data_IF_300089488531
#
_entry.id   IF_300089488531
#
_cell.length_a   1.000
_cell.length_b   1.000
_cell.length_c   1.000
_cell.angle_alpha   90.00
_cell.angle_beta   90.00
_cell.angle_gamma   90.00
#
_symmetry.space_group_name_H-M   'P 1'
#
loop_
_entity.id
_entity.type
_entity.pdbx_description
1 polymer ?
#
# COMPACT_ATOMS: atom_id res chain seq x y z
N UNK A 1 17.18 -49.73 -54.88
CA UNK A 1 16.36 -48.46 -54.89
C UNK A 1 15.59 -48.27 -53.44
N UNK A 2 15.23 -49.23 -52.71
CA UNK A 2 14.32 -49.41 -51.87
C UNK A 2 15.07 -49.18 -50.35
N UNK A 3 16.55 -49.52 -49.83
CA UNK A 3 17.18 -49.59 -49.38
C UNK A 3 17.84 -48.23 -48.38
N UNK A 4 17.66 -46.95 -49.42
CA UNK A 4 18.42 -46.18 -48.95
C UNK A 4 17.01 -44.80 -48.75
N UNK A 5 15.82 -45.24 -48.64
CA UNK A 5 14.46 -44.96 -48.33
C UNK A 5 14.21 -45.22 -46.50
N UNK A 6 15.10 -46.50 -46.70
CA UNK A 6 14.46 -46.96 -44.98
C UNK A 6 15.23 -46.40 -44.03
N UNK A 7 16.40 -45.90 -44.18
CA UNK A 7 17.76 -45.61 -43.53
C UNK A 7 17.29 -43.83 -44.04
N UNK A 8 16.44 -43.18 -44.60
CA UNK A 8 16.10 -41.56 -44.33
C UNK A 8 14.98 -41.83 -43.67
N UNK A 9 14.08 -42.68 -43.32
CA UNK A 9 12.91 -42.55 -42.51
C UNK A 9 13.37 -43.00 -41.12
N UNK A 10 14.42 -44.08 -40.83
CA UNK A 10 14.82 -43.99 -39.38
C UNK A 10 16.10 -43.04 -38.49
N UNK A 11 15.98 -41.94 -39.85
CA UNK A 11 16.74 -40.68 -39.46
C UNK A 11 15.57 -39.47 -38.84
N UNK A 12 14.57 -39.81 -39.69
CA UNK A 12 13.53 -38.53 -39.48
C UNK A 12 13.12 -39.04 -37.79
N UNK A 13 13.01 -40.13 -37.32
CA UNK A 13 12.37 -40.34 -35.92
C UNK A 13 13.10 -40.21 -34.73
N UNK A 14 14.29 -39.91 -34.82
CA UNK A 14 15.23 -39.97 -33.63
C UNK A 14 15.79 -38.28 -33.12
N UNK A 15 14.32 -37.66 -34.12
CA UNK A 15 14.52 -35.93 -34.32
C UNK A 15 13.68 -35.68 -33.08
N UNK A 16 13.32 -36.03 -32.03
CA UNK A 16 11.05 -35.65 -31.45
C UNK A 16 11.40 -36.13 -29.68
N UNK A 17 12.68 -36.82 -29.69
CA UNK A 17 12.73 -36.81 -27.93
C UNK A 17 13.38 -36.09 -27.57
N UNK A 18 13.29 -34.90 -28.02
CA UNK A 18 13.95 -33.82 -27.26
C UNK A 18 13.27 -32.71 -26.65
N UNK A 19 11.90 -33.92 -25.89
CA UNK A 19 10.88 -33.06 -24.71
C UNK A 19 11.96 -32.51 -23.57
N UNK A 20 12.13 -31.12 -23.69
CA UNK A 20 12.95 -30.94 -22.26
C UNK A 20 11.71 -31.09 -21.47
N UNK A 21 12.78 -31.54 -20.44
CA UNK A 21 12.15 -32.36 -19.18
C UNK A 21 11.24 -30.62 -18.21
N UNK A 22 10.03 -30.21 -17.98
CA UNK A 22 9.80 -29.81 -17.62
C UNK A 22 9.59 -30.54 -16.29
N UNK A 23 10.80 -30.29 -15.28
CA UNK A 23 10.87 -30.06 -14.20
C UNK A 23 9.45 -30.07 -13.54
N UNK A 24 8.91 -31.16 -12.49
CA UNK A 24 7.48 -30.74 -11.90
C UNK A 24 7.96 -29.54 -11.22
N UNK A 25 7.63 -27.93 -11.17
CA UNK A 25 8.15 -27.38 -10.20
C UNK A 25 7.70 -27.39 -8.64
N UNK A 26 6.43 -28.48 -8.51
CA UNK A 26 5.82 -29.39 -7.39
C UNK A 26 7.07 -29.92 -6.75
N UNK A 27 7.89 -30.15 -7.24
CA UNK A 27 8.22 -31.75 -6.87
C UNK A 27 8.65 -31.99 -5.51
N UNK A 28 9.50 -30.42 -4.65
CA UNK A 28 9.90 -30.24 -3.74
C UNK A 28 8.88 -29.59 -2.79
N UNK A 29 6.99 -29.62 -2.93
CA UNK A 29 6.61 -28.79 -2.64
C UNK A 29 5.75 -29.92 -1.41
N UNK A 30 5.52 -30.55 -1.61
CA UNK A 30 5.27 -31.40 -0.54
C UNK A 30 5.44 -31.88 1.05
N UNK A 31 5.96 -30.82 1.50
CA UNK A 31 6.26 -30.50 2.86
C UNK A 31 5.20 -29.79 3.34
N UNK A 32 4.30 -30.61 4.51
CA UNK A 32 3.21 -30.28 5.21
C UNK A 32 3.22 -30.24 6.57
N UNK A 33 3.31 -28.34 7.01
CA UNK A 33 3.22 -27.86 8.43
C UNK A 33 1.88 -28.41 8.93
N UNK A 34 1.98 -29.57 10.36
CA UNK A 34 0.91 -29.81 10.91
C UNK A 34 0.94 -28.81 12.07
N UNK A 35 1.31 -27.59 12.33
CA UNK A 35 1.11 -27.20 13.65
C UNK A 35 -0.09 -26.43 13.26
N UNK A 36 -1.29 -26.57 14.25
CA UNK A 36 -2.38 -25.62 14.29
C UNK A 36 -2.41 -24.72 15.07
N UNK A 37 -2.90 -22.90 14.89
CA UNK A 37 -2.94 -22.32 15.07
C UNK A 37 -4.25 -21.48 15.47
N UNK A 38 -4.67 -20.85 16.83
CA UNK A 38 -5.97 -20.22 16.99
C UNK A 38 -6.15 -18.91 16.59
N UNK A 39 -7.18 -18.83 15.65
CA UNK A 39 -7.81 -17.35 14.97
C UNK A 39 -7.08 -16.27 16.06
N UNK A 40 -6.73 -15.06 15.35
CA UNK A 40 -7.05 -14.29 15.90
C UNK A 40 -7.32 -12.94 14.73
N UNK A 41 -8.69 -11.82 14.99
CA UNK A 41 -9.02 -10.95 14.29
C UNK A 41 -7.89 -9.83 14.42
N UNK A 42 -7.19 -9.58 14.93
CA UNK A 42 -6.02 -8.19 15.35
C UNK A 42 -5.11 -8.72 13.74
N UNK A 43 -4.49 -9.73 13.70
CA UNK A 43 -3.49 -9.90 13.49
C UNK A 43 -3.36 -10.20 11.75
N UNK A 44 -3.26 -9.03 10.89
CA UNK A 44 -3.40 -9.37 8.76
C UNK A 44 -2.52 -8.79 8.28
N UNK A 45 -2.58 -9.34 7.26
CA UNK A 45 -1.48 -8.93 5.79
C UNK A 45 -2.37 -7.31 5.35
N UNK A 46 -1.66 -6.57 4.47
CA UNK A 46 -2.05 -5.49 4.07
C UNK A 46 -1.70 -5.02 2.90
N UNK A 47 -0.27 -5.59 2.57
CA UNK A 47 -0.37 -5.27 0.85
C UNK A 47 -0.04 -6.76 0.18
N UNK A 48 -0.50 -7.41 0.32
CA UNK A 48 -0.14 -8.98 -0.51
C UNK A 48 -0.53 -8.78 -2.35
N UNK A 49 1.26 -9.18 -2.92
CA UNK A 49 1.27 -8.61 -4.18
C UNK A 49 1.89 -10.63 -4.30
N UNK A 50 2.06 -10.63 -5.56
CA UNK A 50 2.82 -11.46 -7.16
C UNK A 50 2.92 -11.29 -7.86
N UNK A 51 4.35 -11.58 -8.19
CA UNK A 51 4.83 -11.12 -9.50
C UNK A 51 5.62 -12.16 -10.32
N UNK A 52 5.81 -12.22 -11.61
CA UNK A 52 6.45 -13.01 -12.64
C UNK A 52 8.13 -12.82 -11.78
N UNK A 53 8.67 -13.86 -11.48
CA UNK A 53 9.73 -14.05 -11.28
C UNK A 53 11.03 -13.92 -12.98
N UNK A 54 12.06 -13.39 -13.28
CA UNK A 54 13.07 -13.66 -14.40
C UNK A 54 12.70 -15.09 -14.47
N UNK A 55 12.79 -16.30 -14.09
CA UNK A 55 12.10 -17.73 -14.63
C UNK A 55 10.83 -17.73 -14.50
N UNK A 56 10.25 -18.22 -15.89
CA UNK A 56 9.16 -18.01 -16.34
C UNK A 56 8.26 -18.98 -14.89
N UNK A 57 9.07 -20.22 -14.64
CA UNK A 57 8.38 -21.17 -13.55
C UNK A 57 8.29 -20.46 -11.76
N UNK A 58 8.72 -19.37 -11.39
CA UNK A 58 8.94 -18.30 -10.56
C UNK A 58 8.02 -18.10 -10.69
N UNK A 59 7.61 -17.05 -9.36
CA UNK A 59 6.84 -16.20 -9.30
C UNK A 59 7.69 -15.70 -7.69
N UNK A 60 7.58 -14.45 -7.68
CA UNK A 60 8.09 -13.74 -6.20
C UNK A 60 6.67 -13.09 -5.70
N UNK A 61 6.56 -13.75 -4.22
CA UNK A 61 5.16 -13.76 -3.26
C UNK A 61 5.98 -12.70 -2.22
N UNK A 62 5.55 -11.77 -2.40
CA UNK A 62 5.79 -10.47 -1.63
C UNK A 62 4.38 -9.87 -0.74
N UNK A 63 4.58 -9.29 0.55
CA UNK A 63 3.64 -8.54 1.37
C UNK A 63 3.98 -7.75 2.25
N UNK A 64 3.62 -7.40 3.43
CA UNK A 64 3.55 -5.97 4.44
C UNK A 64 2.50 -6.58 5.38
N UNK A 65 3.21 -6.63 6.70
CA UNK A 65 2.42 -6.64 7.73
C UNK A 65 2.54 -5.72 9.09
N UNK A 66 2.25 -6.04 9.98
CA UNK A 66 1.78 -5.42 11.41
C UNK A 66 3.49 -5.33 11.94
N UNK A 67 3.93 -4.19 12.48
CA UNK A 67 5.44 -4.29 12.44
C UNK A 67 6.22 -5.48 13.72
N UNK A 68 4.98 -5.52 14.34
CA UNK A 68 4.87 -6.97 15.14
C UNK A 68 4.95 -8.43 15.37
N UNK A 69 4.87 -8.55 13.53
CA UNK A 69 4.64 -10.16 12.88
C UNK A 69 6.18 -9.99 11.98
N UNK A 70 6.71 -11.36 12.46
CA UNK A 70 8.10 -11.95 11.72
C UNK A 70 8.02 -13.18 11.43
N UNK A 71 7.16 -13.60 11.80
CA UNK A 71 6.90 -15.47 10.84
C UNK A 71 5.41 -15.64 10.16
N UNK A 72 5.03 -16.64 9.58
CA UNK A 72 4.29 -16.28 8.29
C UNK A 72 3.99 -17.54 7.94
N UNK A 73 2.80 -18.31 7.82
CA UNK A 73 2.65 -19.69 7.43
C UNK A 73 2.00 -19.52 5.57
N UNK A 74 2.37 -19.98 4.76
CA UNK A 74 2.50 -19.70 3.45
C UNK A 74 1.44 -21.22 3.65
N UNK A 75 0.56 -21.51 2.95
CA UNK A 75 -0.23 -22.81 2.36
C UNK A 75 0.06 -22.14 0.66
N UNK A 76 0.03 -23.26 -0.22
CA UNK A 76 -0.02 -23.27 -1.47
C UNK A 76 -1.04 -24.59 -2.10
N UNK A 77 -1.46 -24.31 -2.87
CA UNK A 77 -2.33 -24.99 -3.72
C UNK A 77 -2.48 -25.17 -4.96
N UNK A 78 -2.51 -26.12 -5.32
CA UNK A 78 -2.72 -25.88 -7.57
C UNK A 78 -3.87 -25.01 -8.10
N UNK A 79 -4.82 -25.48 -7.47
CA UNK A 79 -6.15 -24.42 -7.66
C UNK A 79 -6.97 -23.84 -6.34
N UNK A 80 -7.73 -23.03 -6.49
CA UNK A 80 -8.30 -22.02 -5.34
C UNK A 80 -9.15 -23.01 -4.60
N UNK A 81 -9.24 -23.96 -5.29
CA UNK A 81 -10.42 -25.32 -3.99
C UNK A 81 -9.80 -26.61 -4.40
N UNK A 82 -8.49 -26.25 -4.71
CA UNK A 82 -7.43 -27.74 -4.61
C UNK A 82 -6.95 -28.25 -3.75
N UNK A 83 -6.37 -29.15 -3.24
CA UNK A 83 -5.68 -29.89 -2.27
C UNK A 83 -4.08 -29.01 -2.03
N UNK A 84 -3.90 -29.01 -0.48
CA UNK A 84 -3.41 -28.51 0.04
C UNK A 84 -1.57 -29.13 -0.38
N UNK A 85 -0.69 -28.71 -1.42
CA UNK A 85 0.43 -29.13 -1.76
C UNK A 85 1.26 -28.46 -0.91
N UNK A 86 1.25 -27.59 -0.26
CA UNK A 86 2.66 -27.08 0.57
C UNK A 86 1.98 -26.52 1.90
N UNK A 87 2.76 -26.17 2.78
CA UNK A 87 2.26 -25.74 3.98
C UNK A 87 4.18 -25.41 4.78
N UNK A 88 3.93 -24.28 5.09
CA UNK A 88 6.02 -24.15 5.86
C UNK A 88 5.42 -22.87 6.38
N UNK A 89 6.45 -22.70 7.78
CA UNK A 89 6.29 -21.39 8.05
C UNK A 89 7.51 -20.33 7.57
N UNK A 90 7.63 -19.16 7.21
CA UNK A 90 8.63 -18.50 6.37
C UNK A 90 8.56 -17.42 7.73
N UNK A 91 10.22 -16.26 7.88
CA UNK A 91 10.42 -15.42 8.37
C UNK A 91 10.64 -14.37 7.68
N UNK A 92 10.48 -14.62 6.24
CA UNK A 92 10.82 -13.51 5.29
C UNK A 92 9.25 -12.63 4.73
N UNK A 93 9.55 -11.78 4.38
CA UNK A 93 8.00 -11.31 3.71
C UNK A 93 7.95 -11.00 2.17
N UNK A 94 8.99 -12.09 2.01
CA UNK A 94 9.26 -12.24 0.47
C UNK A 94 9.61 -13.45 -0.05
N UNK A 95 9.12 -14.20 -0.33
CA UNK A 95 9.27 -15.66 -0.80
C UNK A 95 9.18 -15.93 -2.29
N UNK A 96 10.33 -16.83 -2.70
CA UNK A 96 10.09 -17.55 -4.57
C UNK A 96 8.83 -18.69 -4.68
N UNK A 97 8.19 -18.74 -5.29
CA UNK A 97 7.06 -19.81 -5.33
C UNK A 97 6.80 -20.42 -6.56
N UNK A 98 6.25 -21.22 -7.51
CA UNK A 98 5.83 -21.58 -8.33
C UNK A 98 4.66 -20.63 -9.02
N UNK A 99 5.10 -20.08 -10.27
CA UNK A 99 4.03 -19.36 -10.69
C UNK A 99 2.92 -19.99 -10.94
N UNK A 100 2.42 -21.25 -10.95
CA UNK A 100 0.89 -21.86 -11.06
C UNK A 100 -0.03 -21.70 -9.66
N UNK A 101 1.02 -21.60 -8.85
CA UNK A 101 0.50 -22.01 -7.42
C UNK A 101 -1.01 -20.51 -7.09
N UNK A 102 -1.80 -21.22 -6.06
CA UNK A 102 -2.70 -20.23 -5.37
C UNK A 102 -1.99 -20.37 -3.74
N UNK A 103 -1.72 -19.05 -3.58
CA UNK A 103 -1.27 -18.91 -2.36
C UNK A 103 -1.94 -18.29 -1.42
N UNK A 104 -1.71 -18.52 0.06
CA UNK A 104 -2.52 -17.90 1.13
C UNK A 104 -1.50 -17.91 1.94
N UNK A 105 -1.37 -16.34 2.57
CA UNK A 105 -0.65 -15.83 3.42
C UNK A 105 -1.30 -15.32 5.09
N UNK A 106 -0.68 -16.47 5.58
CA UNK A 106 -1.08 -16.00 7.20
C UNK A 106 0.07 -15.47 7.98
N UNK A 107 -0.52 -13.98 8.77
CA UNK A 107 0.65 -14.15 9.64
C UNK A 107 0.31 -14.57 10.52
N UNK A 108 1.35 -14.99 11.72
CA UNK A 108 1.60 -15.59 12.63
C UNK A 108 2.06 -15.12 13.61
N UNK A 109 2.09 -15.53 15.37
CA UNK A 109 2.51 -14.61 16.27
C UNK A 109 2.28 -16.03 17.61
N UNK A 110 3.51 -16.27 18.18
CA UNK A 110 3.41 -17.52 19.16
C UNK A 110 2.07 -18.56 18.72
N UNK A 111 1.17 -18.26 19.06
CA UNK A 111 -0.30 -19.46 18.81
C UNK A 111 -0.76 -19.02 18.26
N UNK A 112 -0.71 -17.91 17.80
CA UNK A 112 -1.91 -17.26 16.89
C UNK A 112 -1.75 -16.76 15.58
N UNK A 113 -3.07 -17.11 14.60
CA UNK A 113 -2.87 -16.90 13.18
C UNK A 113 -4.09 -15.74 13.12
N UNK A 114 -3.91 -14.65 11.93
CA UNK A 114 -4.02 -13.71 11.50
C UNK A 114 -5.50 -14.18 10.40
N UNK A 115 -6.14 -13.43 9.53
CA UNK A 115 -6.93 -12.88 8.81
C UNK A 115 -5.75 -13.00 7.62
N UNK A 116 -6.01 -14.31 6.82
CA UNK A 116 -5.49 -14.81 5.54
C UNK A 116 -5.65 -13.69 4.35
N UNK A 117 -4.34 -13.72 3.55
CA UNK A 117 -4.53 -12.78 1.97
C UNK A 117 -4.24 -14.32 1.24
N UNK A 118 -5.39 -14.18 0.12
CA UNK A 118 -4.84 -15.12 -0.81
C UNK A 118 -4.84 -14.63 -2.05
N UNK A 119 -3.89 -15.22 -3.08
CA UNK A 119 -3.08 -14.48 -5.02
C UNK A 119 -3.14 -15.67 -5.06
N UNK A 120 -2.90 -15.32 -6.61
CA UNK A 120 -2.38 -15.84 -7.46
C UNK A 120 -1.76 -15.20 -8.71
N UNK A 121 -1.31 -15.76 -9.59
CA UNK A 121 -0.36 -14.60 -10.65
C UNK A 121 -1.24 -14.18 -11.47
N UNK A 122 -2.24 -15.18 -12.07
CA UNK A 122 -3.41 -14.54 -12.90
C UNK A 122 -3.97 -13.51 -12.33
N UNK A 123 -5.03 -13.32 -11.27
CA UNK A 123 -5.03 -12.38 -10.48
C UNK A 123 -4.42 -11.49 -10.38
N UNK A 124 -3.03 -11.42 -9.84
CA UNK A 124 -2.56 -10.26 -9.95
C UNK A 124 -2.16 -9.60 -11.24
N UNK A 125 -2.41 -10.57 -12.47
CA UNK A 125 -2.35 -9.85 -13.62
C UNK A 125 -3.82 -8.98 -14.36
N UNK A 126 -4.65 -9.16 -13.63
CA UNK A 126 -5.97 -8.69 -14.40
C UNK A 126 -5.99 -7.24 -12.87
N UNK A 127 -4.89 -7.49 -12.12
CA UNK A 127 -5.09 -6.21 -11.46
C UNK A 127 -3.92 -5.02 -11.82
N UNK A 128 -2.99 -5.73 -12.98
CA UNK A 128 -1.72 -5.09 -12.83
C UNK A 128 -0.37 -5.00 -11.98
N UNK A 129 -0.57 -5.83 -11.42
CA UNK A 129 0.09 -6.38 -10.10
C UNK A 129 -0.03 -5.36 -9.02
N UNK A 130 -1.06 -4.65 -8.89
CA UNK A 130 -1.56 -4.12 -7.64
C UNK A 130 -1.58 -5.06 -6.60
N UNK A 131 -0.94 -4.57 -4.93
CA UNK A 131 -1.17 -5.11 -3.69
C UNK A 131 -2.73 -5.47 -3.62
N UNK A 132 -2.90 -6.87 -3.20
CA UNK A 132 -4.40 -7.24 -2.18
C UNK A 132 -4.28 -6.93 -0.98
N UNK A 133 -5.21 -6.26 -0.68
CA UNK A 133 -5.50 -5.29 0.47
C UNK A 133 -6.42 -6.25 1.17
N UNK A 134 -6.28 -6.01 2.35
CA UNK A 134 -7.26 -6.82 3.92
C UNK A 134 -8.28 -5.71 4.07
N UNK A 135 -9.70 -5.85 4.67
CA UNK A 135 -10.41 -4.96 4.44
C UNK A 135 -10.21 -4.55 5.65
N UNK A 136 -9.54 -4.79 6.74
CA UNK A 136 -9.51 -4.10 8.00
C UNK A 136 -8.18 -3.29 8.06
N UNK A 137 -7.49 -3.38 6.77
CA UNK A 137 -6.01 -2.61 6.76
C UNK A 137 -7.41 -1.24 5.45
N UNK A 138 -7.78 -1.48 4.98
CA UNK A 138 -8.66 -0.32 4.35
C UNK A 138 -9.97 0.05 4.94
N UNK A 139 -10.07 -0.34 6.41
CA UNK A 139 -10.69 0.28 7.40
C UNK A 139 -9.90 1.24 8.52
N UNK A 140 -8.82 0.53 8.88
CA UNK A 140 -7.90 1.59 9.11
C UNK A 140 -7.50 3.13 8.12
N UNK A 141 -6.92 2.99 7.17
CA UNK A 141 -6.51 3.98 5.85
C UNK A 141 -7.70 4.58 6.24
N UNK A 142 -8.89 4.26 5.99
CA UNK A 142 -10.34 5.35 5.54
C UNK A 142 -10.36 6.36 6.57
N UNK A 143 -10.41 5.61 8.03
CA UNK A 143 -10.16 6.25 9.62
C UNK A 143 -9.06 7.52 9.56
N UNK A 144 -7.74 6.72 8.90
CA UNK A 144 -7.14 7.96 9.20
C UNK A 144 -6.82 8.88 7.95
N UNK A 145 -7.70 8.74 6.87
CA UNK A 145 -8.18 9.95 5.88
C UNK A 145 -9.13 10.67 6.82
N UNK A 146 -10.02 10.14 7.24
CA UNK A 146 -11.12 11.15 8.30
C UNK A 146 -10.79 11.54 9.09
N UNK A 147 -9.31 11.54 10.05
CA UNK A 147 -9.42 12.07 10.80
C UNK A 147 -8.39 13.42 10.38
N UNK A 148 -7.33 13.02 9.23
CA UNK A 148 -6.75 13.48 9.12
C UNK A 148 -7.63 15.00 8.15
N UNK A 149 -8.66 14.53 7.71
CA UNK A 149 -9.65 16.00 7.28
C UNK A 149 -10.06 16.59 8.71
N UNK A 150 -10.40 16.22 9.43
CA UNK A 150 -11.61 17.09 10.58
C UNK A 150 -10.14 17.55 11.09
N UNK A 151 -9.18 17.17 10.90
CA UNK A 151 -7.88 18.13 12.08
C UNK A 151 -7.53 19.40 10.77
N UNK A 152 -7.31 19.15 9.45
CA UNK A 152 -7.13 20.24 8.57
C UNK A 152 -8.65 21.05 8.35
N UNK A 153 -10.25 20.67 8.44
CA UNK A 153 -10.82 21.71 8.88
C UNK A 153 -10.64 22.31 10.05
N UNK A 154 -9.91 21.84 11.50
CA UNK A 154 -9.88 22.66 12.39
C UNK A 154 -8.78 24.01 12.22
N UNK A 155 -7.50 23.39 11.76
CA UNK A 155 -6.49 24.49 11.45
C UNK A 155 -7.25 25.18 10.40
N UNK A 156 -8.14 25.16 9.63
CA UNK A 156 -8.44 26.03 8.80
C UNK A 156 -9.34 27.24 9.12
N UNK A 157 -9.90 26.77 10.10
CA UNK A 157 -10.92 27.56 10.97
C UNK A 157 -10.47 28.35 12.11
N UNK A 158 -9.46 27.79 12.64
CA UNK A 158 -8.38 28.76 13.73
C UNK A 158 -7.91 30.05 12.84
N UNK A 159 -7.24 28.90 11.79
CA UNK A 159 -6.74 30.52 11.17
C UNK A 159 -7.59 31.43 10.31
N UNK A 160 -8.59 31.21 10.28
CA UNK A 160 -9.98 32.07 9.95
C UNK A 160 -9.95 33.01 11.26
N UNK A 161 -10.19 32.39 12.16
CA UNK A 161 -10.49 33.39 13.41
C UNK A 161 -9.42 34.38 13.66
N UNK A 162 -8.21 33.70 13.87
CA UNK A 162 -7.01 34.43 13.61
C UNK A 162 -7.18 35.60 12.64
N UNK A 163 -7.75 35.34 11.71
CA UNK A 163 -7.36 36.38 10.66
C UNK A 163 -8.50 37.29 10.57
N UNK A 164 -9.90 37.10 11.14
CA UNK A 164 -10.69 37.61 11.85
C UNK A 164 -10.63 38.83 13.25
N UNK A 165 -9.41 38.12 13.58
CA UNK A 165 -8.73 38.87 15.35
C UNK A 165 -8.08 39.81 14.62
N UNK A 166 -7.18 39.68 13.78
CA UNK A 166 -6.54 40.39 13.36
C UNK A 166 -7.10 41.77 12.35
N UNK A 167 -7.81 41.80 11.22
CA UNK A 167 -8.93 42.29 11.00
C UNK A 167 -9.46 43.16 11.76
N UNK A 168 -10.11 42.87 13.09
CA UNK A 168 -10.90 43.89 13.21
C UNK A 168 -9.74 44.70 14.36
N UNK A 169 -9.92 46.00 13.41
CA UNK A 169 -9.68 47.62 13.75
C UNK A 169 -10.32 47.57 15.56
N UNK A 170 -9.04 47.13 16.19
CA UNK A 170 -9.84 47.92 17.96
C UNK A 170 -10.54 49.22 17.98
N UNK A 171 -11.36 49.64 18.92
CA UNK A 171 -12.41 50.81 18.60
C UNK A 171 -11.44 51.68 18.95
N UNK A 172 -10.22 51.63 20.10
CA UNK A 172 -9.20 52.37 20.31
C UNK A 172 -8.07 52.92 19.72
N UNK A 173 -7.75 51.96 18.39
CA UNK A 173 -6.69 52.41 17.50
C UNK A 173 -7.74 53.32 16.44
N UNK A 174 -8.90 53.18 16.36
CA UNK A 174 -9.84 53.87 15.24
C UNK A 174 -10.03 55.41 16.12
N UNK A 175 -10.03 55.26 17.29
CA UNK A 175 -10.10 56.52 17.67
C UNK A 175 -8.60 57.31 18.09
N UNK A 176 -7.48 56.72 18.56
CA UNK A 176 -6.30 57.25 18.13
C UNK A 176 -5.78 58.17 16.69
N UNK A 177 -6.34 57.43 15.67
CA UNK A 177 -6.36 57.92 14.49
C UNK A 177 -6.65 58.98 14.03
N UNK A 178 -8.34 59.05 14.33
CA UNK A 178 -8.77 60.43 14.58
C UNK A 178 -8.64 60.99 15.39
N UNK A 179 -7.90 60.81 16.22
CA UNK A 179 -7.45 62.49 17.29
C UNK A 179 -6.35 62.84 16.54
N UNK A 180 -5.43 62.40 16.06
CA UNK A 180 -4.55 62.73 15.37
C UNK A 180 -4.74 63.12 14.37
N UNK A 181 -5.80 62.80 13.52
CA UNK A 181 -6.22 63.94 12.68
C UNK A 181 -6.89 64.95 12.51
N UNK A 182 -7.56 65.15 14.18
CA UNK A 182 -8.01 66.43 14.53
C UNK A 182 -6.83 67.22 14.87
N UNK A 183 -6.32 66.70 15.66
CA UNK A 183 -4.50 67.74 16.10
C UNK A 183 -4.18 68.65 15.00
N UNK A 184 -3.47 67.34 13.54
CA UNK A 184 -3.20 68.15 12.55
C UNK A 184 -4.21 69.26 11.92
N UNK A 185 -5.48 69.15 11.50
CA UNK A 185 -5.94 69.57 11.14
C UNK A 185 -6.20 71.13 12.29
N UNK A 186 -5.82 71.05 13.34
CA UNK A 186 -6.09 72.06 14.26
C UNK A 186 -4.37 72.82 14.14
N UNK A 187 -3.40 72.28 14.00
CA UNK A 187 -2.00 72.85 14.42
C UNK A 187 -2.28 73.67 12.93
N UNK A 188 -2.61 72.81 11.85
CA UNK A 188 -2.54 73.89 10.22
C UNK A 188 -3.38 74.95 10.62
N UNK A 189 -4.55 75.17 10.80
CA UNK A 189 -5.44 76.01 11.03
C UNK A 189 -5.17 77.01 11.95
N UNK A 190 -4.58 76.77 13.03
CA UNK A 190 -3.80 77.97 13.92
C UNK A 190 -2.55 78.47 12.87
N UNK A 191 -1.57 77.74 12.24
CA UNK A 191 -0.67 78.16 11.39
C UNK A 191 -1.37 79.17 10.45
N UNK A 192 -2.29 79.03 9.95
CA UNK A 192 -2.96 79.50 8.91
C UNK A 192 -3.43 80.79 9.17
N UNK A 193 -3.72 80.60 10.45
CA UNK A 193 -4.74 81.94 11.01
C UNK A 193 -3.79 82.87 11.68
N UNK A 194 -2.19 82.27 11.94
CA UNK A 194 -1.24 83.19 12.18
C UNK A 194 -0.49 83.48 11.37
N UNK A 195 -0.36 83.14 10.26
CA UNK A 195 0.68 83.81 9.34
C UNK A 195 -1.12 84.91 8.44
N UNK A 196 -2.14 84.94 8.84
CA UNK A 196 -2.73 85.77 8.00
C UNK A 196 -3.12 86.75 8.67
N UNK A 197 -2.65 86.87 10.10
CA UNK A 197 -2.57 87.59 11.12
C UNK A 197 -1.69 88.41 11.22
N UNK A 198 -0.71 88.89 10.41
CA UNK A 198 1.10 89.23 10.27
C UNK A 198 1.19 89.60 8.89
N UNK A 199 -0.19 90.65 8.73
CA UNK A 199 -0.08 91.88 7.66
C UNK A 199 -0.54 92.87 7.93
#
# INVERSE_FOLDING_TARGET
>A
MSFLYSLFFLGLCQLISAQGTLTDPFENYRSIDNTQYKHSKTLYVFDLNIKPHKDSTLAILEWRSHPNLYKYMIEMYDQPDGELIYRQIHRSKENYMPASGHFVVYPITGKLSGTPLSINLNEAKEREFEPKNTSRYLQIKKREAEQREIDKRREAKEAQLEQERNSRLTPQSFLMVLYILIIAIFVTVVVLIFKNSGK
#
